data_IF_248974857517
#
_entry.id   IF_248974857517
#
_cell.length_a   1.000
_cell.length_b   1.000
_cell.length_c   1.000
_cell.angle_alpha   90.00
_cell.angle_beta   90.00
_cell.angle_gamma   90.00
#
_symmetry.space_group_name_H-M   'P 1'
#
loop_
_entity.id
_entity.type
_entity.pdbx_description
1 polymer ?
#
# COMPACT_ATOMS: atom_id res chain seq x y z
N UNK A 1 5.42 -3.95 -9.33
CA UNK A 1 4.43 -4.58 -10.12
C UNK A 1 4.47 -5.82 -9.51
N UNK A 2 5.05 -7.07 -10.32
CA UNK A 2 5.00 -8.71 -10.39
C UNK A 2 3.62 -9.14 -9.09
N UNK A 3 4.06 -8.69 -8.07
CA UNK A 3 3.38 -8.49 -6.85
C UNK A 3 2.11 -8.43 -6.86
N UNK A 4 1.42 -7.28 -7.09
CA UNK A 4 0.24 -6.92 -7.71
C UNK A 4 -0.24 -7.47 -8.49
N UNK A 5 0.32 -7.73 -9.60
CA UNK A 5 -0.29 -8.65 -10.51
C UNK A 5 -0.51 -10.02 -9.92
N UNK A 6 -0.05 -10.63 -9.47
CA UNK A 6 0.25 -11.84 -8.59
C UNK A 6 -1.42 -12.08 -7.92
N UNK A 7 -1.34 -10.76 -6.95
CA UNK A 7 -2.63 -10.91 -5.99
C UNK A 7 -4.31 -10.77 -6.93
N UNK A 8 -4.02 -9.73 -7.64
CA UNK A 8 -5.44 -10.03 -9.21
C UNK A 8 -5.82 -11.60 -9.40
N UNK A 9 -4.76 -12.02 -9.16
CA UNK A 9 -4.77 -13.17 -10.30
C UNK A 9 -5.01 -14.35 -9.65
N UNK A 10 -4.31 -14.32 -8.08
CA UNK A 10 -4.12 -15.92 -7.62
C UNK A 10 -4.55 -15.74 -5.75
N UNK A 11 -5.23 -14.27 -5.41
CA UNK A 11 -5.97 -14.30 -4.32
C UNK A 11 -7.09 -13.29 -4.38
N UNK A 12 -8.33 -14.96 -3.87
CA UNK A 12 -9.53 -14.35 -3.86
C UNK A 12 -10.10 -13.08 -3.17
N UNK A 13 -10.86 -12.05 -4.30
CA UNK A 13 -11.80 -11.63 -3.27
C UNK A 13 -10.54 -10.34 -3.13
N UNK A 14 -9.60 -10.23 -3.35
CA UNK A 14 -8.47 -9.03 -3.94
C UNK A 14 -8.69 -8.58 -5.50
N UNK A 15 -8.77 -7.33 -5.20
CA UNK A 15 -8.31 -6.20 -6.25
C UNK A 15 -7.59 -5.58 -6.40
N UNK A 16 -6.67 -5.29 -7.16
CA UNK A 16 -5.64 -4.33 -6.99
C UNK A 16 -5.59 -3.30 -8.40
N UNK A 17 -5.60 -2.46 -8.53
CA UNK A 17 -6.30 -1.19 -9.27
C UNK A 17 -5.46 -0.85 -10.44
N UNK A 18 -5.02 -0.78 -11.95
CA UNK A 18 -3.85 -0.79 -12.68
C UNK A 18 -3.34 0.39 -12.99
N UNK A 19 -3.95 1.51 -11.94
CA UNK A 19 -2.91 2.82 -11.80
C UNK A 19 -2.23 2.09 -10.86
N UNK A 20 -2.57 2.12 -9.54
CA UNK A 20 -1.84 1.72 -8.53
C UNK A 20 -0.19 0.60 -9.18
N UNK A 21 -0.66 -0.47 -10.18
CA UNK A 21 0.27 -1.94 -10.82
C UNK A 21 0.76 -0.57 -11.20
N UNK A 22 0.70 0.33 -12.30
CA UNK A 22 1.20 0.91 -12.89
C UNK A 22 2.48 1.67 -12.63
N UNK A 23 1.94 2.82 -11.39
CA UNK A 23 2.29 3.52 -10.79
C UNK A 23 3.62 2.77 -9.39
N UNK A 24 3.55 1.53 -9.44
CA UNK A 24 4.21 0.85 -8.92
C UNK A 24 5.13 0.15 -9.73
N UNK A 25 4.92 -0.06 -11.24
CA UNK A 25 6.03 -0.37 -12.31
C UNK A 25 6.79 0.59 -12.34
N UNK A 26 6.51 2.36 -12.66
CA UNK A 26 7.49 2.97 -12.92
C UNK A 26 8.31 3.79 -12.67
N UNK A 27 7.71 3.68 -10.77
CA UNK A 27 8.57 4.06 -9.56
C UNK A 27 9.94 3.77 -9.49
N UNK A 28 11.01 5.32 -10.02
CA UNK A 28 12.12 4.60 -9.55
C UNK A 28 12.41 4.35 -7.94
N UNK A 29 11.85 4.74 -6.96
CA UNK A 29 11.88 4.34 -5.56
C UNK A 29 10.38 3.88 -5.08
N UNK A 30 10.70 2.19 -5.87
CA UNK A 30 9.28 1.25 -5.56
C UNK A 30 8.92 1.42 -3.73
N UNK A 31 10.16 1.52 -3.14
CA UNK A 31 9.86 1.79 -1.34
C UNK A 31 9.45 2.34 -0.82
N UNK A 32 9.85 3.58 -1.60
CA UNK A 32 8.85 5.16 -1.05
C UNK A 32 7.73 5.24 -1.72
N UNK A 33 7.55 5.00 -3.27
CA UNK A 33 6.32 5.19 -3.71
C UNK A 33 5.20 4.26 -2.86
N UNK A 34 5.37 2.81 -2.40
CA UNK A 34 4.66 1.99 -1.55
C UNK A 34 4.33 2.40 -0.80
N UNK A 35 5.43 3.13 0.59
CA UNK A 35 5.10 4.08 1.64
C UNK A 35 4.16 4.68 1.50
N UNK A 36 4.06 6.03 0.37
CA UNK A 36 3.23 6.57 -0.09
C UNK A 36 1.88 6.36 -0.16
N UNK A 37 1.89 5.19 -1.38
CA UNK A 37 0.50 4.51 -1.87
C UNK A 37 -0.09 4.32 -0.45
N UNK A 38 0.55 3.87 0.84
CA UNK A 38 -0.29 3.44 1.98
C UNK A 38 -0.76 4.09 2.35
N UNK A 39 -0.15 5.24 3.04
CA UNK A 39 -0.37 6.76 3.59
C UNK A 39 -1.37 7.19 3.16
N UNK A 40 -1.55 7.35 1.71
CA UNK A 40 -2.73 7.90 1.10
C UNK A 40 -3.72 7.41 1.60
N UNK A 41 -4.15 5.88 1.07
CA UNK A 41 -4.84 5.10 1.68
C UNK A 41 -5.05 5.07 2.96
N UNK A 42 -4.76 5.08 3.35
CA UNK A 42 -4.68 5.35 5.56
C UNK A 42 -5.56 6.85 5.46
N UNK A 43 -5.29 8.01 5.20
CA UNK A 43 -6.09 9.05 4.53
C UNK A 43 -7.25 9.30 4.42
N UNK A 44 -7.41 8.45 3.22
CA UNK A 44 -8.22 8.59 2.65
C UNK A 44 -9.49 7.96 3.47
N UNK A 45 -9.44 6.60 4.50
CA UNK A 45 -10.01 6.05 4.59
C UNK A 45 -9.84 6.67 6.52
N UNK A 46 -9.74 8.08 6.78
CA UNK A 46 -9.72 8.37 8.14
C UNK A 46 -11.52 8.94 7.80
N UNK A 47 -12.02 9.29 7.18
CA UNK A 47 -13.70 9.78 7.28
C UNK A 47 -14.46 8.60 7.32
N UNK A 48 -14.25 7.48 7.28
CA UNK A 48 -14.91 5.84 6.99
C UNK A 48 -14.64 4.83 8.35
N UNK A 49 -13.14 5.38 8.95
CA UNK A 49 -13.07 3.92 10.15
C UNK A 49 -12.42 4.73 10.83
N UNK A 50 -12.07 4.02 12.42
CA UNK A 50 -11.65 4.63 13.52
C UNK A 50 -9.99 4.36 13.48
N UNK A 51 -9.59 3.68 12.85
CA UNK A 51 -8.47 2.68 12.57
C UNK A 51 -8.26 1.72 11.70
N UNK A 52 -6.61 1.37 11.24
CA UNK A 52 -5.81 0.52 10.37
C UNK A 52 -5.74 -0.40 10.75
N UNK A 53 -5.83 -1.58 10.26
CA UNK A 53 -5.12 -3.08 10.47
C UNK A 53 -3.76 -3.09 9.50
N UNK A 54 -2.79 -2.72 9.97
CA UNK A 54 -1.12 -2.87 8.60
C UNK A 54 -0.67 -4.89 9.01
N UNK A 55 -0.76 -5.02 7.21
CA UNK A 55 -0.08 -6.45 7.52
C UNK A 55 1.29 -6.36 6.98
N UNK A 56 2.14 -6.47 7.66
CA UNK A 56 3.46 -5.97 7.28
C UNK A 56 4.20 -6.69 6.52
N UNK A 57 3.73 -8.38 6.68
CA UNK A 57 4.31 -9.55 6.09
C UNK A 57 5.71 -9.63 5.24
N UNK A 58 6.65 -9.29 6.26
CA UNK A 58 8.18 -9.21 6.29
C UNK A 58 8.63 -7.60 6.08
N UNK A 59 8.05 -6.55 6.02
CA UNK A 59 8.17 -5.45 5.79
C UNK A 59 8.30 -4.72 7.21
N UNK A 60 8.27 -5.68 8.64
CA UNK A 60 7.69 -4.81 9.61
C UNK A 60 8.87 -3.25 9.94
N UNK A 61 9.95 -3.23 9.48
CA UNK A 61 10.84 -2.08 9.75
C UNK A 61 10.43 -0.65 8.76
N UNK A 62 9.45 -1.18 7.77
CA UNK A 62 8.90 -0.03 6.84
C UNK A 62 7.35 0.48 7.82
N UNK A 63 7.07 -0.43 8.48
CA UNK A 63 5.61 0.38 9.76
C UNK A 63 5.72 1.69 9.93
N UNK A 64 6.58 2.49 11.07
CA UNK A 64 7.11 3.19 11.44
C UNK A 64 7.06 4.01 10.04
N UNK A 65 7.70 4.29 8.76
CA UNK A 65 7.82 5.13 7.75
C UNK A 65 6.22 5.02 7.31
N UNK A 66 5.79 4.41 7.31
CA UNK A 66 3.91 4.86 6.28
C UNK A 66 3.00 5.30 7.85
N UNK A 67 3.44 5.28 8.99
CA UNK A 67 2.84 5.68 10.08
C UNK A 67 2.79 6.93 10.33
N UNK A 68 4.59 7.43 9.71
CA UNK A 68 4.66 9.23 9.81
C UNK A 68 4.11 9.51 8.94
N UNK A 69 4.22 8.92 7.49
CA UNK A 69 3.82 9.63 6.18
C UNK A 69 2.51 9.72 6.11
N UNK A 70 1.51 8.85 7.27
CA UNK A 70 -0.08 8.91 7.36
C UNK A 70 -0.36 10.05 8.02
N UNK A 71 0.70 10.86 8.84
CA UNK A 71 0.52 11.51 10.14
C UNK A 71 -0.30 10.68 11.72
N UNK A 72 0.43 9.78 11.89
CA UNK A 72 -0.52 8.64 12.91
C UNK A 72 0.72 8.58 13.89
#
# INVERSE_FOLDING_TARGET
AGMARFMNKNVAGVFVPEELINKMAEAEDKTKTGIAIAANIINELRDICYGVHIMAIGWEKKVPAVLDAAGL
#
